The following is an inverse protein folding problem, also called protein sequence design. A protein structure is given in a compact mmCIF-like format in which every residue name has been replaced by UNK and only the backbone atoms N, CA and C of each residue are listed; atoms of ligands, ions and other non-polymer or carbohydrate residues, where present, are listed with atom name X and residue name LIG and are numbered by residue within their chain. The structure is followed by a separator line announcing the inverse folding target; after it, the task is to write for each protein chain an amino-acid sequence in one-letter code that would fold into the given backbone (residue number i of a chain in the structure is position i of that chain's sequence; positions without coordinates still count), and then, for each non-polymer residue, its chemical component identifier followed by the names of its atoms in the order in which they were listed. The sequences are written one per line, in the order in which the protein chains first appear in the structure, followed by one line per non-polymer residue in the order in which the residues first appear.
data_IF_120866939454
#
_entry.id   IF_120866939454
#
_cell.length_a   1.000
_cell.length_b   1.000
_cell.length_c   1.000
_cell.angle_alpha   90.00
_cell.angle_beta   90.00
_cell.angle_gamma   90.00
#
_symmetry.space_group_name_H-M   'P 1'
#
loop_
_entity.id
_entity.type
_entity.pdbx_description
1 polymer ?
#
# COMPACT_ATOMS: atom_id res chain seq x y z
N UNK A 1 2.21 20.43 9.50
CA UNK A 1 1.71 19.61 10.68
C UNK A 1 1.89 18.19 10.51
N UNK A 2 2.99 17.56 11.40
CA UNK A 2 3.16 16.22 11.52
C UNK A 2 2.50 15.80 12.28
N UNK A 3 1.85 14.39 11.74
CA UNK A 3 1.13 13.55 12.81
C UNK A 3 1.67 11.83 13.00
N UNK A 4 1.36 11.97 14.58
CA UNK A 4 1.99 10.21 14.81
C UNK A 4 1.12 9.70 15.12
N UNK A 5 0.64 8.66 14.85
CA UNK A 5 0.04 7.66 15.48
C UNK A 5 0.42 6.34 15.90
N UNK A 6 0.64 6.03 17.43
CA UNK A 6 1.70 5.05 17.63
C UNK A 6 -0.02 4.65 18.06
N UNK A 7 -0.34 3.52 19.55
CA UNK A 7 -1.52 2.87 20.08
C UNK A 7 -2.34 4.01 19.95
N UNK A 8 -3.56 3.51 19.44
CA UNK A 8 -4.99 4.82 19.70
C UNK A 8 -5.81 4.69 18.10
N UNK A 9 -6.71 5.26 18.63
CA UNK A 9 -7.60 5.62 17.18
C UNK A 9 -8.49 6.91 17.22
N UNK A 10 -7.80 7.39 15.71
CA UNK A 10 -8.26 8.42 14.88
C UNK A 10 -9.80 8.00 14.13
N UNK A 11 -11.24 8.42 14.86
CA UNK A 11 -12.14 8.38 14.42
C UNK A 11 -13.20 9.20 13.90
N UNK A 12 -14.03 8.90 12.98
CA UNK A 12 -15.47 10.08 12.73
C UNK A 12 -14.94 10.41 11.43
N UNK A 13 -16.07 11.37 11.02
CA UNK A 13 -16.20 11.53 9.67
C UNK A 13 -15.46 12.66 8.89
N UNK A 14 -14.37 13.56 9.64
CA UNK A 14 -13.94 14.62 9.35
C UNK A 14 -12.42 14.24 8.81
N UNK A 15 -12.45 14.87 7.85
CA UNK A 15 -11.05 14.90 7.02
C UNK A 15 -9.67 14.97 8.44
N UNK A 16 -8.76 14.73 7.75
CA UNK A 16 -7.32 14.57 8.70
C UNK A 16 -6.42 14.96 7.53
N UNK A 17 -5.67 16.51 7.87
CA UNK A 17 -4.56 16.54 6.43
C UNK A 17 -3.46 16.81 7.50
N UNK A 18 -3.00 16.43 6.80
CA UNK A 18 -1.11 15.95 7.44
C UNK A 18 -0.31 16.48 6.10
N UNK A 19 0.30 17.73 6.81
CA UNK A 19 0.70 18.86 5.67
C UNK A 19 2.44 18.30 5.50
N UNK A 20 3.21 17.77 6.46
CA UNK A 20 4.76 17.20 6.72
C UNK A 20 4.70 15.68 6.47
N UNK A 21 4.48 15.38 7.85
CA UNK A 21 4.67 13.66 8.01
C UNK A 21 3.91 12.80 9.11
N UNK A 22 3.39 12.03 8.65
CA UNK A 22 2.68 10.73 8.92
C UNK A 22 3.22 9.63 9.44
N UNK A 23 3.62 9.26 10.89
CA UNK A 23 4.01 8.30 11.29
C UNK A 23 3.12 7.66 12.12
N UNK A 24 2.91 6.26 11.08
CA UNK A 24 2.59 5.29 11.36
C UNK A 24 2.37 3.94 12.34
N UNK A 25 2.53 3.76 13.36
CA UNK A 25 2.14 2.55 14.38
C UNK A 25 3.77 2.55 15.35
N UNK A 26 4.32 1.64 15.69
CA UNK A 26 5.76 1.98 16.58
C UNK A 26 5.21 0.67 17.63
N UNK A 27 4.30 0.97 18.30
CA UNK A 27 4.51 0.15 19.55
C UNK A 27 3.81 -1.12 19.72
N UNK A 28 3.52 -2.07 20.84
CA UNK A 28 2.56 -3.40 20.43
C UNK A 28 1.46 -3.32 20.16
N UNK A 29 0.57 -2.10 20.31
CA UNK A 29 -0.80 -1.71 20.29
C UNK A 29 -1.06 -1.08 18.99
N UNK A 30 -2.44 -1.68 18.72
CA UNK A 30 -2.93 -1.36 17.59
C UNK A 30 -3.48 0.31 16.95
N UNK A 31 -2.75 0.40 16.09
CA UNK A 31 -2.95 1.84 15.65
C UNK A 31 -3.93 2.32 14.27
N UNK A 32 -4.95 2.83 14.51
CA UNK A 32 -6.31 2.96 14.05
C UNK A 32 -6.80 4.21 13.28
N UNK A 33 -7.32 4.01 12.00
CA UNK A 33 -8.18 5.33 11.19
C UNK A 33 -9.32 4.53 11.23
N UNK A 34 -10.25 5.09 12.05
CA UNK A 34 -12.06 4.31 11.88
C UNK A 34 -12.83 5.43 11.25
N UNK A 35 -13.49 4.72 10.72
CA UNK A 35 -15.12 5.36 10.24
C UNK A 35 -14.72 5.88 8.73
N UNK A 36 -15.90 6.64 7.93
CA UNK A 36 -16.22 7.42 7.13
C UNK A 36 -14.69 8.63 6.75
N UNK A 37 -14.57 9.29 5.85
CA UNK A 37 -14.14 10.33 5.74
C UNK A 37 -12.75 10.24 4.95
N UNK A 38 -11.31 11.82 5.23
CA UNK A 38 -10.19 11.63 3.91
C UNK A 38 -9.20 11.99 4.81
N UNK A 39 -8.02 10.71 4.96
CA UNK A 39 -6.47 11.30 5.25
C UNK A 39 -6.00 11.76 4.30
N UNK A 40 -6.10 13.12 4.08
CA UNK A 40 -4.94 13.72 3.17
C UNK A 40 -3.59 13.50 3.91
N UNK A 41 -1.85 13.07 3.37
CA UNK A 41 -1.21 13.01 3.50
C UNK A 41 -0.29 13.98 2.15
N UNK A 42 0.01 15.10 2.33
CA UNK A 42 0.43 15.81 1.39
C UNK A 42 1.93 15.97 1.91
N UNK A 43 2.77 15.84 2.66
CA UNK A 43 3.99 15.93 3.22
C UNK A 43 4.71 13.76 2.87
N UNK A 44 5.15 13.63 3.79
CA UNK A 44 5.50 11.84 3.86
C UNK A 44 4.88 11.25 4.51
N UNK A 45 4.86 10.53 4.55
CA UNK A 45 4.52 8.91 5.43
C UNK A 45 5.60 7.83 5.23
N UNK A 46 4.97 7.02 7.11
CA UNK A 46 6.04 5.85 7.53
C UNK A 46 5.57 5.31 8.16
N UNK A 47 4.85 4.00 7.33
CA UNK A 47 4.95 2.94 8.49
C UNK A 47 5.35 1.93 8.91
N UNK A 48 5.08 2.74 10.10
CA UNK A 48 6.70 2.28 11.12
C UNK A 48 6.57 0.23 11.11
N UNK A 49 7.82 -0.30 11.01
CA UNK A 49 8.18 -1.86 11.24
C UNK A 49 7.29 -2.14 13.00
N UNK A 50 7.12 -3.48 13.12
CA UNK A 50 7.11 -4.00 14.41
C UNK A 50 5.10 -4.54 14.97
N UNK A 51 5.08 -5.20 16.02
CA UNK A 51 4.05 -5.53 16.37
C UNK A 51 2.88 -5.24 16.24
N UNK A 52 2.70 -3.27 15.78
CA UNK A 52 1.26 -2.93 16.01
C UNK A 52 0.67 -3.45 14.72
N UNK A 53 -0.55 -3.80 15.11
CA UNK A 53 -1.88 -3.45 13.61
C UNK A 53 -1.99 -2.30 13.64
N UNK A 54 -1.84 -1.90 12.13
CA UNK A 54 -2.07 -0.17 11.49
C UNK A 54 -3.04 -0.59 10.41
N UNK A 55 -4.09 -0.12 10.99
CA UNK A 55 -5.43 -0.69 10.44
C UNK A 55 -6.56 0.92 9.74
N UNK A 56 -6.83 1.26 8.41
CA UNK A 56 -8.11 2.10 7.55
C UNK A 56 -8.77 1.09 7.26
N UNK A 57 -9.52 1.84 8.59
CA UNK A 57 -11.27 0.83 8.08
C UNK A 57 -12.53 1.93 7.91
N UNK A 58 -12.82 1.72 6.53
CA UNK A 58 -14.53 2.43 6.41
C UNK A 58 -13.35 3.85 5.89
N UNK A 59 -12.41 4.22 5.37
CA UNK A 59 -11.87 5.56 5.20
C UNK A 59 -10.61 5.70 3.97
N UNK A 60 -10.90 6.49 3.55
CA UNK A 60 -10.10 6.83 2.28
C UNK A 60 -8.34 7.62 2.40
N UNK A 61 -7.59 7.28 2.40
CA UNK A 61 -6.23 7.89 2.39
C UNK A 61 -5.34 8.19 0.95
N UNK A 62 -5.36 9.50 1.15
CA UNK A 62 -4.51 9.98 -0.21
C UNK A 62 -2.77 10.07 -0.01
N UNK A 63 -2.50 9.26 -0.56
CA UNK A 63 -0.41 9.94 -0.51
C UNK A 63 -0.35 10.71 -1.73
N UNK A 64 0.23 12.03 -1.43
CA UNK A 64 0.80 12.69 -2.16
C UNK A 64 2.26 12.56 -2.06
N UNK A 65 2.67 12.44 -0.75
CA UNK A 65 4.50 12.43 -0.93
C UNK A 65 4.60 10.82 -1.13
N UNK A 66 6.38 10.64 -0.21
CA UNK A 66 6.95 9.44 -0.38
C UNK A 66 6.30 8.67 1.17
N UNK A 67 5.91 7.80 0.75
CA UNK A 67 5.21 6.39 1.76
C UNK A 67 6.07 5.17 2.38
N UNK A 68 7.52 5.09 2.50
CA UNK A 68 8.05 4.67 3.16
C UNK A 68 7.08 3.37 4.27
N UNK A 69 7.20 2.16 3.36
CA UNK A 69 6.80 0.63 4.49
C UNK A 69 7.72 0.07 5.16
N UNK A 70 7.79 0.38 6.09
CA UNK A 70 8.92 -1.02 6.85
C UNK A 70 7.92 -1.82 7.45
N UNK A 71 6.89 -1.86 7.35
CA UNK A 71 5.32 -2.67 8.66
C UNK A 71 4.21 -2.63 7.17
N UNK A 72 3.28 -3.70 7.45
CA UNK A 72 1.68 -3.64 6.99
C UNK A 72 0.96 -2.98 7.19
N UNK A 73 0.09 -2.66 6.51
CA UNK A 73 -1.27 -2.07 6.69
C UNK A 73 -2.56 -2.42 6.51
N UNK A 74 -3.46 -2.89 7.75
CA UNK A 74 -4.64 -3.44 6.99
C UNK A 74 -5.92 -2.49 6.27
N UNK A 75 -6.11 -2.81 4.93
CA UNK A 75 -7.52 -1.70 4.81
C UNK A 75 -8.57 -2.86 5.28
N UNK A 76 -9.61 -1.86 5.86
CA UNK A 76 -10.93 -3.26 6.00
C UNK A 76 -12.35 -2.01 5.56
N UNK A 77 -12.98 -2.85 5.46
CA UNK A 77 -14.41 -2.48 5.48
C UNK A 77 -14.92 -1.26 4.84
N UNK A 78 -14.61 -1.40 3.04
CA UNK A 78 -14.40 -0.15 2.32
C UNK A 78 -13.56 0.90 2.10
N UNK A 79 -12.40 0.11 2.89
CA UNK A 79 -11.17 1.85 3.01
C UNK A 79 -10.47 1.78 1.42
N UNK A 80 -9.88 3.14 1.38
CA UNK A 80 -9.12 2.39 0.23
C UNK A 80 -7.87 3.49 0.21
N UNK A 81 -6.34 2.94 0.03
CA UNK A 81 -5.35 3.62 -0.22
C UNK A 81 -5.44 4.01 -1.91
N UNK A 82 -4.82 5.69 -1.90
CA UNK A 82 -4.57 6.32 -2.88
C UNK A 82 -3.25 6.77 -3.22
N UNK A 83 -2.31 5.59 -3.84
CA UNK A 83 -0.65 6.71 -3.87
C UNK A 83 -1.35 7.49 -5.54
N UNK A 84 -1.09 8.96 -5.32
CA UNK A 84 -1.67 10.05 -6.22
C UNK A 84 -0.81 10.00 -7.10
N UNK A 85 -0.83 10.53 -8.64
CA UNK A 85 0.59 10.95 -9.41
C UNK A 85 1.61 12.09 -8.45
N UNK A 86 2.32 11.49 -9.10
CA UNK A 86 3.79 12.09 -8.13
C UNK A 86 4.16 11.87 -6.64
N UNK A 87 3.06 11.04 -5.85
CA UNK A 87 3.19 10.07 -4.76
C UNK A 87 4.10 8.96 -4.98
N UNK A 88 4.92 8.60 -4.17
CA UNK A 88 5.71 7.31 -3.73
C UNK A 88 4.91 6.25 -2.78
N UNK A 89 5.13 5.12 -2.73
CA UNK A 89 4.95 4.36 -2.49
C UNK A 89 6.36 3.13 -1.77
N UNK A 90 7.05 3.18 -1.35
CA UNK A 90 8.43 2.50 -1.45
C UNK A 90 8.15 1.35 0.03
N UNK A 91 8.43 0.31 -0.79
CA UNK A 91 8.01 -0.68 0.29
C UNK A 91 9.89 -1.36 0.56
N UNK A 92 10.04 -1.24 1.58
CA UNK A 92 11.37 -1.91 2.47
C UNK A 92 11.02 -3.18 2.98
N UNK A 93 10.22 -3.31 3.48
CA UNK A 93 9.87 -4.44 4.48
C UNK A 93 9.30 -5.98 3.74
N UNK A 94 9.34 -6.77 4.77
CA UNK A 94 9.42 -8.69 3.90
C UNK A 94 7.86 -9.13 5.07
N UNK A 95 7.02 -9.29 4.20
CA UNK A 95 5.54 -9.79 4.76
C UNK A 95 4.90 -8.99 4.04
N UNK A 96 3.79 -9.03 4.45
CA UNK A 96 2.57 -8.03 3.92
C UNK A 96 2.64 -6.76 4.43
N UNK A 97 2.56 -6.00 3.20
CA UNK A 97 2.06 -4.31 2.75
C UNK A 97 0.96 -4.22 3.11
N UNK A 98 -0.02 -4.57 2.19
CA UNK A 98 -1.78 -4.27 2.63
C UNK A 98 -2.14 -5.98 2.57
N UNK A 99 -2.82 -6.40 4.06
CA UNK A 99 -3.65 -7.33 4.21
C UNK A 99 -5.05 -6.86 3.95
N UNK A 100 -6.06 -7.80 4.01
CA UNK A 100 -7.34 -8.05 4.52
C UNK A 100 -7.97 -6.97 3.27
N UNK A 101 -9.96 -7.07 3.27
CA UNK A 101 -10.94 -7.07 2.54
C UNK A 101 -10.73 -6.99 1.21
N UNK A 102 -11.98 -7.32 0.95
CA UNK A 102 -12.01 -7.64 -0.80
C UNK A 102 -12.90 -6.30 -1.33
N UNK A 103 -13.23 -5.30 -0.54
CA UNK A 103 -13.74 -4.38 -0.58
C UNK A 103 -12.65 -3.16 -0.89
N UNK A 104 -11.90 -3.02 -0.33
CA UNK A 104 -10.66 -2.34 0.14
C UNK A 104 -9.96 -2.27 -1.06
N UNK A 105 -9.82 -1.58 -1.89
CA UNK A 105 -8.75 -1.11 -3.15
C UNK A 105 -7.32 -0.36 -2.63
N UNK A 106 -6.34 -0.51 -3.32
CA UNK A 106 -5.34 0.03 -3.78
C UNK A 106 -4.60 0.73 -5.13
N UNK A 107 -4.86 2.10 -4.73
CA UNK A 107 -5.13 2.71 -6.26
C UNK A 107 -3.44 3.20 -6.31
N UNK A 108 -2.97 3.00 -7.52
CA UNK A 108 -1.49 3.40 -7.69
C UNK A 108 -1.61 4.12 -9.09
N UNK A 109 -1.63 5.80 -8.96
CA UNK A 109 -1.36 6.55 -9.74
C UNK A 109 0.23 7.13 -10.24
N UNK A 110 1.17 7.05 -9.31
CA UNK A 110 2.17 7.69 -8.90
C UNK A 110 2.88 6.28 -9.26
N UNK A 111 4.07 6.21 -8.27
CA UNK A 111 5.28 5.17 -8.06
C UNK A 111 4.94 4.32 -6.98
N UNK A 112 4.62 2.84 -7.11
CA UNK A 112 5.44 1.60 -6.19
C UNK A 112 6.74 1.68 -6.04
N UNK A 113 7.49 1.25 -5.01
CA UNK A 113 8.99 0.54 -5.77
C UNK A 113 9.22 -0.32 -4.38
N UNK A 114 10.02 -1.62 -4.84
CA UNK A 114 10.51 -2.72 -3.79
C UNK A 114 11.78 -2.20 -3.91
N UNK A 115 12.15 -1.01 -3.25
CA UNK A 115 13.52 -0.75 -3.07
C UNK A 115 14.54 -1.46 -2.06
N UNK A 116 14.31 -2.10 -1.12
CA UNK A 116 14.74 -3.08 0.08
C UNK A 116 14.56 -4.38 0.55
N UNK A 117 15.41 -4.77 0.91
CA UNK A 117 14.77 -6.17 1.41
C UNK A 117 15.46 -7.20 0.31
N UNK A 118 15.52 -8.61 0.45
CA UNK A 118 15.99 -9.71 -0.43
C UNK A 118 14.46 -10.75 -0.50
N UNK A 119 13.83 -10.44 0.81
CA UNK A 119 12.95 -11.21 0.62
C UNK A 119 11.35 -10.85 0.05
N UNK A 120 10.25 -11.40 -0.19
CA UNK A 120 8.82 -11.28 -0.33
C UNK A 120 8.04 -9.81 0.02
N UNK A 121 7.45 -9.42 -0.26
CA UNK A 121 6.64 -8.03 0.39
C UNK A 121 5.21 -8.61 -0.85
N UNK A 122 4.08 -8.74 0.63
CA UNK A 122 2.98 -8.72 -0.22
C UNK A 122 1.85 -8.09 -0.29
N UNK A 123 1.19 -7.83 -1.23
CA UNK A 123 -0.01 -7.46 -1.90
C UNK A 123 -1.13 -8.09 -1.74
N UNK A 124 -2.02 -8.14 -0.73
CA UNK A 124 -3.19 -8.76 -0.53
C UNK A 124 -4.37 -8.10 -0.70
N UNK A 125 -4.76 -7.01 -1.72
CA UNK A 125 -5.99 -6.52 -1.60
C UNK A 125 -6.61 -5.72 -3.46
N UNK A 126 -7.05 -5.93 -3.88
CA UNK A 126 -7.43 -5.58 -4.96
C UNK A 126 -6.88 -4.43 -5.35
N UNK A 127 -5.64 -3.95 -6.43
CA UNK A 127 -5.48 -3.02 -6.71
C UNK A 127 -5.10 -3.11 -8.05
N UNK A 128 -4.68 -1.36 -8.62
CA UNK A 128 -5.77 -0.55 -9.69
C UNK A 128 -4.49 -0.12 -10.19
N UNK A 129 -3.34 -0.24 -11.28
CA UNK A 129 -2.14 0.85 -11.40
C UNK A 129 -2.71 1.23 -12.73
N UNK A 130 -2.13 2.43 -12.71
CA UNK A 130 -2.19 3.32 -13.93
C UNK A 130 -0.66 4.00 -14.22
N UNK A 131 -0.12 4.07 -13.11
CA UNK A 131 1.23 4.32 -12.74
C UNK A 131 2.33 3.30 -12.75
N UNK A 132 3.60 3.70 -11.90
CA UNK A 132 4.66 2.72 -12.42
C UNK A 132 4.39 1.80 -10.83
N UNK A 133 5.17 0.35 -11.24
CA UNK A 133 5.16 -0.67 -10.62
C UNK A 133 6.90 -1.18 -10.78
N UNK A 134 7.90 -0.98 -9.68
CA UNK A 134 9.00 -0.96 -9.99
C UNK A 134 10.00 -1.74 -8.77
N UNK A 135 10.33 -3.23 -9.28
CA UNK A 135 10.74 -3.97 -8.38
C UNK A 135 12.77 -3.96 -8.83
N UNK A 136 13.16 -3.46 -7.33
CA UNK A 136 14.77 -3.61 -8.01
C UNK A 136 15.25 -4.79 -6.79
N UNK A 137 14.73 -5.01 -5.88
CA UNK A 137 15.15 -6.59 -5.32
C UNK A 137 14.23 -7.04 -4.67
N UNK A 138 14.50 -8.65 -4.23
CA UNK A 138 13.65 -9.48 -3.40
C UNK A 138 12.26 -9.87 -4.63
N UNK A 139 11.10 -9.68 -3.78
CA UNK A 139 10.24 -10.49 -4.57
C UNK A 139 8.90 -9.60 -4.27
N UNK A 140 8.27 -8.66 -5.30
CA UNK A 140 6.64 -8.42 -4.90
C UNK A 140 5.67 -9.40 -5.52
N UNK A 141 4.93 -9.85 -4.76
CA UNK A 141 4.09 -10.83 -4.48
C UNK A 141 2.27 -9.95 -4.70
N UNK A 142 1.60 -10.14 -5.70
CA UNK A 142 0.22 -10.13 -5.63
C UNK A 142 -0.47 -11.25 -5.13
N UNK A 143 -1.06 -11.21 -3.88
CA UNK A 143 -2.03 -12.24 -3.60
C UNK A 143 -3.59 -12.25 -3.76
N UNK A 144 -3.74 -14.15 -4.18
CA UNK A 144 -5.12 -13.61 -4.87
C UNK A 144 -6.22 -13.77 -3.38
N UNK A 145 -5.46 -13.61 -1.96
CA UNK A 145 -6.62 -13.73 -0.71
C UNK A 145 -6.98 -15.30 -0.52
N UNK A 146 -7.45 -15.69 0.78
CA UNK A 146 -7.57 -17.21 0.25
C UNK A 146 -9.40 -17.41 0.07
N UNK A 147 -9.05 -17.64 -1.35
CA UNK A 147 -10.51 -17.61 -2.09
C UNK A 147 -11.13 -16.42 -2.43
N UNK A 148 -10.17 -15.43 -2.26
CA UNK A 148 -10.86 -13.90 -2.09
C UNK A 148 -10.88 -13.45 -4.15
N UNK A 149 -9.87 -14.26 -4.79
CA UNK A 149 -10.22 -13.67 -6.13
C UNK A 149 -9.73 -12.10 -6.40
N UNK A 150 -8.35 -12.05 -5.42
CA UNK A 150 -8.40 -10.36 -5.72
C UNK A 150 -7.86 -10.06 -6.74
N UNK A 151 -7.73 -9.10 -7.59
CA UNK A 151 -7.33 -9.32 -8.96
C UNK A 151 -6.42 -7.89 -8.59
N UNK A 152 -5.05 -7.71 -9.54
CA UNK A 152 -4.48 -6.98 -9.75
C UNK A 152 -4.70 -6.35 -11.29
N UNK A 153 -4.79 -5.25 -11.40
CA UNK A 153 -5.52 -4.41 -12.88
C UNK A 153 -4.31 -3.26 -13.38
N UNK A 154 -3.49 -3.61 -14.35
CA UNK A 154 -2.95 -2.82 -14.93
C UNK A 154 -3.39 -1.96 -16.15
N UNK A 155 -3.55 -1.02 -15.65
CA UNK A 155 -4.37 -0.09 -17.29
C UNK A 155 -3.67 1.19 -17.46
N UNK A 156 -2.69 1.54 -17.19
CA UNK A 156 -1.42 1.87 -18.09
C UNK A 156 -0.46 1.50 -17.53
N UNK A 157 0.69 3.15 -17.76
CA UNK A 157 1.70 2.98 -16.80
C UNK A 157 3.09 1.98 -17.26
N UNK A 158 3.97 1.44 -16.50
CA UNK A 158 4.97 0.64 -16.28
C UNK A 158 5.12 -0.15 -15.20
N UNK A 159 5.45 -1.60 -15.46
CA UNK A 159 5.79 -2.70 -14.40
C UNK A 159 7.33 -2.74 -14.88
N UNK A 160 8.36 -2.61 -14.22
CA UNK A 160 9.74 -2.52 -14.28
C UNK A 160 10.44 -3.67 -13.37
N UNK A 161 11.08 -5.12 -13.70
CA UNK A 161 12.02 -5.70 -13.32
C UNK A 161 13.62 -5.41 -13.06
N UNK A 162 13.75 -4.56 -12.14
CA UNK A 162 15.44 -3.97 -12.55
C UNK A 162 16.06 -4.42 -11.42
N UNK A 163 15.59 -5.89 -11.35
CA UNK A 163 16.81 -6.45 -10.31
C UNK A 163 16.05 -7.38 -9.00
N UNK A 164 14.73 -7.25 -9.23
CA UNK A 164 13.52 -8.53 -8.42
C UNK A 164 12.37 -8.82 -9.13
N UNK A 165 11.89 -9.53 -8.51
CA UNK A 165 10.92 -10.40 -9.26
C UNK A 165 9.54 -10.09 -8.71
N UNK A 166 8.77 -10.59 -10.09
CA UNK A 166 6.87 -10.41 -9.62
C UNK A 166 6.59 -11.51 -9.41
N UNK A 167 5.73 -11.80 -8.34
CA UNK A 167 4.82 -13.10 -8.21
C UNK A 167 3.17 -12.58 -8.25
N UNK A 168 2.81 -13.67 -8.69
CA UNK A 168 1.07 -14.20 -8.74
C UNK A 168 1.08 -15.12 -7.77
N UNK A 169 0.35 -15.29 -6.66
CA UNK A 169 0.29 -16.64 -5.63
C UNK A 169 -1.14 -16.79 -5.19
N UNK A 170 -1.85 -17.96 -4.71
CA UNK A 170 -3.38 -18.44 -4.76
C UNK A 170 -4.55 -17.44 -5.07
N UNK A 171 -4.08 -18.07 -6.70
CA UNK A 171 -5.23 -17.49 -7.79
C UNK A 171 -5.39 -15.98 -7.72
N UNK A 172 -4.02 -15.26 -7.92
CA UNK A 172 -3.73 -13.67 -8.06
C UNK A 172 -4.56 -13.57 -9.48
N UNK A 173 -5.27 -12.92 -10.02
CA UNK A 173 -5.50 -12.34 -11.19
C UNK A 173 -4.58 -11.39 -11.93
N UNK A 174 -4.02 -11.16 -12.76
CA UNK A 174 -3.22 -10.37 -12.72
C UNK A 174 -3.88 -10.22 -14.34
N UNK A 175 -4.61 -9.08 -14.88
CA UNK A 175 -5.41 -8.30 -15.73
C UNK A 175 -4.88 -6.83 -15.97
N UNK A 176 -3.89 -7.23 -17.16
CA UNK A 176 -3.33 -5.95 -18.31
C UNK A 176 -4.40 -5.59 -19.66
N UNK A 177 -4.87 -4.27 -18.60
CA UNK A 177 -5.91 -3.53 -19.75
C UNK A 177 -5.23 -2.73 -20.67
N UNK A 178 -3.85 -2.31 -20.33
CA UNK A 178 -2.73 -1.30 -20.93
C UNK A 178 -1.51 -1.23 -19.94
N UNK A 179 -0.58 -0.54 -20.80
CA UNK A 179 0.67 -0.19 -19.97
C UNK A 179 1.44 -1.21 -20.75
N UNK A 180 3.03 -1.29 -20.00
CA UNK A 180 4.02 -2.13 -20.55
C UNK A 180 4.40 -3.07 -19.43
N UNK A 181 4.92 -4.18 -19.32
CA UNK A 181 6.06 -5.36 -18.74
C UNK A 181 7.41 -4.98 -19.33
N UNK A 182 8.63 -4.67 -18.51
CA UNK A 182 10.02 -5.04 -18.83
C UNK A 182 10.90 -5.11 -18.02
N UNK A 183 12.39 -5.29 -18.31
CA UNK A 183 12.75 -5.84 -17.65
C UNK A 183 13.33 -7.53 -17.33
N UNK A 184 13.89 -8.00 -16.00
CA UNK A 184 13.86 -9.38 -16.27
C UNK A 184 14.19 -9.80 -14.80
N UNK A 185 13.59 -10.43 -13.92
CA UNK A 185 12.73 -11.30 -12.84
C UNK A 185 11.89 -12.06 -13.19
#
# INVERSE_FOLDING_TARGET
NNLSIGPGTIAGPSTVTVSTLLTWGGSYAEARFIGPGVVNVNGDMTIEAGGSTKRLNNRVLNNAGTATFLGGLDLDSSAAFNNLAGGVLDIQNEGYVFEIDRLAPFNNAGTVVKSAGVGTSTIAVHSYNSGTVEVQTGELEFHGGWNYGLTHTQTAGQTVLNGGNLAFRHEAFYDIQGGLLTGAG
#
